data_IF_204812830025
#
_entry.id   IF_204812830025
#
_cell.length_a   1.000
_cell.length_b   1.000
_cell.length_c   1.000
_cell.angle_alpha   90.00
_cell.angle_beta   90.00
_cell.angle_gamma   90.00
#
_symmetry.space_group_name_H-M   'P 1'
#
loop_
_entity.id
_entity.type
_entity.pdbx_description
1 polymer ?
#
# COMPACT_ATOMS: atom_id res chain seq x y z
N UNK A 1 -3.41 19.99 -0.36
CA UNK A 1 -2.94 18.82 0.30
C UNK A 1 -3.25 17.86 -0.49
N UNK A 2 -4.10 17.33 -0.97
CA UNK A 2 -4.58 16.04 -2.00
C UNK A 2 -3.56 16.19 -3.24
N UNK A 3 -3.91 17.30 -3.92
CA UNK A 3 -3.11 17.81 -5.03
C UNK A 3 -1.72 17.22 -4.84
N UNK A 4 -0.73 18.19 -4.18
CA UNK A 4 0.34 18.17 -3.26
C UNK A 4 1.04 16.49 -2.75
N UNK A 5 0.29 15.87 -1.87
CA UNK A 5 0.29 14.55 -2.08
C UNK A 5 0.64 13.63 -3.41
N UNK A 6 -0.47 14.04 -4.19
CA UNK A 6 -0.19 13.19 -5.89
C UNK A 6 0.78 13.73 -6.40
N UNK A 7 1.47 14.82 -6.32
CA UNK A 7 2.73 15.38 -6.75
C UNK A 7 3.85 14.60 -6.51
N UNK A 8 3.53 14.98 -5.43
CA UNK A 8 4.37 13.87 -4.21
C UNK A 8 4.72 12.48 -4.88
N UNK A 9 3.70 11.79 -4.91
CA UNK A 9 3.67 10.30 -5.56
C UNK A 9 3.96 10.41 -6.94
N UNK A 10 4.34 11.13 -7.79
CA UNK A 10 4.44 11.20 -9.44
C UNK A 10 6.00 11.33 -9.35
N UNK A 11 6.76 11.79 -8.62
CA UNK A 11 8.26 12.50 -8.61
C UNK A 11 8.88 11.01 -8.46
N UNK A 12 9.68 10.16 -8.90
CA UNK A 12 10.06 8.76 -8.69
C UNK A 12 11.66 8.75 -7.65
N UNK A 13 11.54 10.36 -7.08
CA UNK A 13 12.98 9.96 -5.61
C UNK A 13 12.16 10.03 -4.97
N UNK A 14 10.36 9.96 -4.58
CA UNK A 14 9.84 9.97 -3.73
C UNK A 14 8.78 8.88 -3.42
N UNK A 15 9.59 7.70 -2.70
CA UNK A 15 9.16 6.59 -2.39
C UNK A 15 8.15 6.31 -1.14
N UNK A 16 7.64 7.43 -0.30
CA UNK A 16 6.60 7.84 0.43
C UNK A 16 6.75 9.04 1.16
N UNK A 17 5.45 8.52 1.29
CA UNK A 17 4.72 10.31 1.87
C UNK A 17 3.72 9.64 3.06
N UNK A 18 4.43 10.65 4.63
CA UNK A 18 3.08 10.19 5.62
C UNK A 18 2.26 11.79 5.86
N UNK A 19 1.20 11.66 6.08
CA UNK A 19 -0.01 12.57 6.71
C UNK A 19 -0.11 12.60 8.05
N UNK A 20 0.47 13.42 8.84
CA UNK A 20 0.40 13.78 10.25
C UNK A 20 -0.80 14.74 10.71
N UNK A 21 -0.62 14.50 12.06
CA UNK A 21 -1.20 15.94 13.13
C UNK A 21 -2.73 15.11 13.54
N UNK A 22 -3.81 16.43 14.50
CA UNK A 22 -4.38 15.50 15.65
C UNK A 22 -5.52 14.36 15.13
N UNK A 23 -5.87 13.60 15.75
CA UNK A 23 -7.03 13.08 15.46
C UNK A 23 -8.60 13.78 15.07
N UNK A 24 -9.65 13.03 14.54
CA UNK A 24 -10.34 13.07 13.94
C UNK A 24 -10.75 14.38 12.62
N UNK A 25 -9.49 15.25 12.02
CA UNK A 25 -9.25 15.82 11.14
C UNK A 25 -9.53 14.93 9.69
N UNK A 26 -10.11 13.73 9.54
CA UNK A 26 -10.19 13.28 8.52
C UNK A 26 -9.02 12.60 7.40
N UNK A 27 -7.78 12.25 8.42
CA UNK A 27 -6.61 11.76 7.67
C UNK A 27 -6.77 10.44 6.76
N UNK A 28 -7.35 9.77 7.32
CA UNK A 28 -8.03 8.18 7.05
C UNK A 28 -8.95 8.42 5.59
N UNK A 29 -10.05 9.58 5.90
CA UNK A 29 -10.33 10.23 4.96
C UNK A 29 -9.85 10.74 3.36
N UNK A 30 -8.77 11.42 3.85
CA UNK A 30 -7.79 11.63 2.92
C UNK A 30 -6.78 10.96 1.99
N UNK A 31 -6.70 10.08 3.09
CA UNK A 31 -5.51 8.33 2.16
C UNK A 31 -6.58 7.61 1.42
N UNK A 32 -8.41 7.62 1.74
CA UNK A 32 -9.03 6.80 0.83
C UNK A 32 -9.50 7.66 -0.74
N UNK A 33 -9.45 9.10 -0.59
CA UNK A 33 -9.60 9.98 -1.92
C UNK A 33 -8.27 10.14 -2.57
N UNK A 34 -6.89 10.18 -2.09
CA UNK A 34 -5.80 9.72 -2.29
C UNK A 34 -5.64 8.24 -3.13
N UNK A 35 -5.91 7.35 -2.75
CA UNK A 35 -6.23 6.24 -3.38
C UNK A 35 -6.89 6.04 -4.61
N UNK A 36 -8.51 6.92 -4.30
CA UNK A 36 -8.89 6.88 -5.75
C UNK A 36 -8.57 7.86 -7.16
N UNK A 37 -7.98 8.74 -6.09
CA UNK A 37 -7.08 9.39 -7.46
C UNK A 37 -6.00 8.91 -8.26
N UNK A 38 -5.22 8.18 -7.49
CA UNK A 38 -4.31 7.53 -7.74
C UNK A 38 -4.34 6.33 -9.16
N UNK A 39 -5.39 5.64 -8.56
CA UNK A 39 -6.30 4.96 -9.31
C UNK A 39 -6.97 5.59 -10.75
N UNK A 40 -7.76 6.52 -10.40
CA UNK A 40 -8.35 7.15 -12.10
C UNK A 40 -7.36 7.98 -12.73
N UNK A 41 -6.43 8.07 -12.11
CA UNK A 41 -4.93 8.98 -12.97
C UNK A 41 -4.26 8.19 -13.39
N UNK A 42 -4.16 6.48 -13.30
CA UNK A 42 -3.39 5.44 -13.38
C UNK A 42 -1.79 5.87 -13.13
N UNK A 43 -2.07 6.39 -11.79
CA UNK A 43 -0.63 6.45 -11.06
C UNK A 43 0.49 5.49 -10.97
N UNK A 44 -0.27 4.29 -10.54
CA UNK A 44 0.59 3.21 -9.96
C UNK A 44 -0.33 1.86 -11.07
N UNK A 45 0.45 0.79 -10.95
CA UNK A 45 0.11 0.01 -11.83
C UNK A 45 -1.00 -1.07 -10.89
N UNK A 46 -0.51 -1.03 -9.57
CA UNK A 46 -1.80 -1.77 -8.78
C UNK A 46 -1.25 -0.50 -7.58
N UNK A 47 -2.94 -0.54 -6.73
CA UNK A 47 -2.81 0.54 -5.47
C UNK A 47 -3.65 -0.52 -4.50
N UNK A 48 -3.14 -0.72 -3.18
CA UNK A 48 -3.61 -1.54 -2.34
C UNK A 48 -3.80 -0.10 -0.71
N UNK A 49 -4.52 -0.65 -0.11
CA UNK A 49 -4.86 0.45 1.22
C UNK A 49 -5.12 -0.99 2.02
N UNK A 50 -4.57 -0.85 3.51
CA UNK A 50 -4.59 -1.69 4.60
C UNK A 50 -4.44 -0.64 5.53
N UNK A 51 -5.62 -1.26 6.70
CA UNK A 51 -5.64 -0.66 7.80
C UNK A 51 -5.23 -0.77 9.05
N UNK A 52 -3.83 -0.29 9.84
CA UNK A 52 -3.06 -1.04 10.61
C UNK A 52 -3.75 -0.17 12.14
N UNK A 53 -4.02 -1.17 12.66
CA UNK A 53 -4.09 -0.92 14.30
C UNK A 53 -3.22 -0.54 15.19
N UNK A 54 -2.96 -0.08 16.63
CA UNK A 54 -2.30 0.04 17.66
C UNK A 54 -1.74 -1.30 18.11
N UNK A 55 -2.99 -2.37 17.84
CA UNK A 55 -2.21 -3.87 18.03
C UNK A 55 -2.69 -3.98 16.77
N UNK A 56 -1.55 -4.80 15.78
CA UNK A 56 -1.54 -4.97 14.57
C UNK A 56 -1.77 -6.72 14.39
N UNK A 57 -3.02 -6.63 13.18
CA UNK A 57 -2.94 -8.06 13.04
C UNK A 57 -2.42 -8.17 11.62
N UNK A 58 -1.31 -8.89 11.55
CA UNK A 58 -0.41 -8.89 10.65
C UNK A 58 -0.93 -9.71 9.70
N UNK A 59 -1.82 -11.10 10.03
CA UNK A 59 -2.36 -12.07 8.87
C UNK A 59 -3.49 -11.11 8.11
N UNK A 60 -3.96 -10.40 8.60
CA UNK A 60 -5.10 -9.30 8.22
C UNK A 60 -4.66 -8.59 7.17
N UNK A 61 -3.19 -7.47 7.51
CA UNK A 61 -2.70 -6.58 6.69
C UNK A 61 -1.90 -7.50 5.71
N UNK A 62 -1.29 -8.75 5.60
CA UNK A 62 -0.91 -9.28 4.36
C UNK A 62 -2.33 -9.59 3.54
N UNK A 63 -3.40 -9.97 3.90
CA UNK A 63 -4.60 -10.31 3.61
C UNK A 63 -4.65 -9.00 2.14
N UNK A 64 -4.92 -8.09 3.21
CA UNK A 64 -5.47 -6.83 2.52
C UNK A 64 -4.77 -6.32 1.02
N UNK A 65 -3.20 -6.24 1.65
CA UNK A 65 -2.46 -6.15 0.34
C UNK A 65 -2.51 -7.03 -0.90
N UNK A 66 -2.11 -8.46 -0.24
CA UNK A 66 -1.86 -9.50 -1.06
C UNK A 66 -3.42 -9.59 -1.96
N UNK A 67 -4.43 -9.24 -1.45
CA UNK A 67 -6.17 -9.54 -2.55
C UNK A 67 -5.63 -7.87 -4.19
N UNK A 68 -4.89 -7.37 -3.66
CA UNK A 68 -4.62 -5.97 -4.28
C UNK A 68 -3.73 -6.20 -5.40
N UNK A 69 -2.65 -6.84 -4.75
CA UNK A 69 -1.04 -7.09 -5.38
C UNK A 69 -0.79 -8.15 -5.76
N UNK A 70 -0.98 -9.06 -4.97
CA UNK A 70 -1.34 -10.73 -5.58
C UNK A 70 -0.38 -11.20 -4.14
N UNK A 71 -0.22 -12.75 -4.19
CA UNK A 71 -0.14 -13.75 -3.25
C UNK A 71 1.75 -13.46 -2.69
N UNK A 72 2.18 -12.93 -3.70
CA UNK A 72 3.64 -13.00 -3.65
C UNK A 72 4.23 -11.32 -2.65
N UNK A 73 3.99 -11.68 -1.12
CA UNK A 73 4.47 -10.55 -0.90
C UNK A 73 5.14 -12.15 0.28
N UNK A 74 6.10 -12.88 -0.89
CA UNK A 74 7.46 -13.52 0.21
C UNK A 74 7.97 -13.11 1.46
N UNK A 75 7.64 -13.29 2.62
CA UNK A 75 8.56 -12.57 3.83
C UNK A 75 9.73 -13.61 3.20
N UNK A 76 10.91 -13.58 2.55
CA UNK A 76 12.05 -14.21 2.04
C UNK A 76 12.87 -12.73 1.79
N UNK A 77 13.66 -12.38 3.08
CA UNK A 77 15.13 -11.94 3.42
C UNK A 77 15.36 -14.07 3.97
N UNK A 78 14.80 -15.21 2.57
CA UNK A 78 15.70 -15.79 3.33
C UNK A 78 16.03 -16.85 1.37
N UNK A 79 17.01 -17.33 1.28
CA UNK A 79 16.89 -17.60 -0.26
C UNK A 79 16.59 -19.34 -0.13
N UNK A 80 15.61 -19.56 -0.42
CA UNK A 80 14.81 -20.51 -0.66
C UNK A 80 13.69 -21.37 -2.07
N UNK A 81 14.42 -21.00 -3.17
CA UNK A 81 13.63 -22.05 -4.28
C UNK A 81 13.76 -23.19 -4.21
N UNK A 82 12.37 -23.35 -4.56
CA UNK A 82 12.07 -24.98 -5.04
C UNK A 82 10.64 -24.60 -5.81
N UNK A 83 10.82 -24.67 -7.29
CA UNK A 83 9.67 -25.23 -8.29
C UNK A 83 9.41 -26.74 -7.87
N UNK A 84 7.96 -27.28 -7.40
CA UNK A 84 8.22 -28.39 -7.75
C UNK A 84 8.51 -28.88 -9.13
N UNK A 85 9.34 -30.02 -9.29
CA UNK A 85 9.01 -30.73 -10.54
C UNK A 85 7.76 -31.67 -10.68
N UNK A 86 6.80 -31.58 -11.49
CA UNK A 86 6.06 -32.63 -11.81
C UNK A 86 6.51 -33.60 -12.10
N UNK A 87 6.79 -35.04 -11.89
CA UNK A 87 6.55 -36.53 -12.64
C UNK A 87 5.55 -36.55 -13.46
#
# INVERSE_FOLDING_TARGET
MIKDVLKALRDPNNNKVAICGMGGIGKTEMAIEIQRRAKADNLFDKVAMAMVSREPELKRIQADIAEKLGPRLNAEGLPGRSRPTAF
#
